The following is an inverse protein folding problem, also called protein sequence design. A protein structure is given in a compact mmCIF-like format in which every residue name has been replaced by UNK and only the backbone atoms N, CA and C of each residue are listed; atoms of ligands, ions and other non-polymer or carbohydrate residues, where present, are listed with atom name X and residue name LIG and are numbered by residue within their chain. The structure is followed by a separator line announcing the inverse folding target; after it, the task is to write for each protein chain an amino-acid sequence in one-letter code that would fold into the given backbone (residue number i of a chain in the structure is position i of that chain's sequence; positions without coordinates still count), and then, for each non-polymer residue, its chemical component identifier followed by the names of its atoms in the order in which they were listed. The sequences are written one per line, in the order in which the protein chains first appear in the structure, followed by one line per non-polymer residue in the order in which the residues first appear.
data_IF_973258278054
#
_entry.id   IF_973258278054
#
_cell.length_a   1.000
_cell.length_b   1.000
_cell.length_c   1.000
_cell.angle_alpha   90.00
_cell.angle_beta   90.00
_cell.angle_gamma   90.00
#
_symmetry.space_group_name_H-M   'P 1'
#
loop_
_entity.id
_entity.type
_entity.pdbx_description
1 polymer ?
#
# COMPACT_ATOMS: atom_id res chain seq x y z
N UNK A 1 0.75 -9.02 -1.45
CA UNK A 1 0.99 -8.60 0.02
C UNK A 1 1.73 -6.65 -0.32
N UNK A 2 2.93 -6.82 -0.41
CA UNK A 2 3.42 -5.42 -1.46
C UNK A 2 2.53 -4.53 -1.76
N UNK A 3 2.07 -5.50 -2.62
CA UNK A 3 1.07 -4.58 -3.98
C UNK A 3 -0.40 -4.11 -3.09
N UNK A 4 -0.43 -4.94 -2.07
CA UNK A 4 -1.55 -4.16 -1.07
C UNK A 4 -1.02 -3.20 -0.42
N UNK A 5 -0.13 -3.01 0.61
CA UNK A 5 0.31 -1.77 0.75
C UNK A 5 0.60 -0.68 0.16
N UNK A 6 0.94 -1.02 -1.11
CA UNK A 6 1.14 0.28 -2.12
C UNK A 6 -0.23 0.92 -2.77
N UNK A 7 -1.27 -0.03 -2.38
CA UNK A 7 -2.29 0.27 -2.95
C UNK A 7 -2.80 1.10 -1.71
N UNK A 8 -3.04 0.61 -0.70
CA UNK A 8 -3.68 0.98 0.48
C UNK A 8 -3.08 2.63 0.45
N UNK A 9 -1.38 2.78 0.00
CA UNK A 9 -0.89 4.10 0.69
C UNK A 9 -1.76 4.87 -0.69
N UNK A 10 -1.63 4.51 -1.70
CA UNK A 10 -2.21 5.48 -3.05
C UNK A 10 -3.73 5.98 -2.23
N UNK A 11 -4.33 4.82 -1.72
CA UNK A 11 -6.39 5.56 -1.59
C UNK A 11 -5.89 6.38 -0.36
N UNK A 12 -4.60 5.88 0.08
CA UNK A 12 -4.60 7.41 1.46
C UNK A 12 -4.57 8.63 0.87
N UNK A 13 -3.30 8.68 0.21
CA UNK A 13 -2.78 9.95 -0.54
C UNK A 13 -3.82 10.80 -1.44
N UNK A 14 -4.64 10.15 -2.23
CA UNK A 14 -5.74 10.75 -3.56
C UNK A 14 -7.12 10.50 -2.79
N UNK A 15 -7.45 9.59 -2.08
CA UNK A 15 -8.48 9.79 -1.49
C UNK A 15 -9.02 10.48 -0.49
N UNK A 16 -8.08 10.00 1.10
CA UNK A 16 -8.62 10.42 2.23
C UNK A 16 -8.19 11.56 2.21
N UNK A 17 -6.41 11.81 1.71
CA UNK A 17 -5.88 13.18 2.18
C UNK A 17 -6.72 14.34 1.62
N UNK A 18 -7.49 14.15 0.35
CA UNK A 18 -8.20 15.36 -0.46
C UNK A 18 -9.93 15.60 -0.05
N UNK A 19 -10.11 14.44 0.84
CA UNK A 19 -11.53 14.25 1.61
C UNK A 19 -11.43 15.25 2.90
N UNK A 20 -10.20 14.77 3.74
CA UNK A 20 -9.90 15.65 4.95
C UNK A 20 -9.48 16.78 4.51
N UNK A 21 -8.83 17.72 3.57
CA UNK A 21 -8.78 18.98 3.48
C UNK A 21 -10.39 19.72 2.84
N UNK A 22 -10.99 18.87 2.37
CA UNK A 22 -12.40 19.37 1.59
C UNK A 22 -13.06 19.58 2.83
N UNK A 23 -13.31 18.96 4.04
CA UNK A 23 -14.01 18.97 5.66
C UNK A 23 -13.32 20.21 5.98
N UNK A 24 -12.11 20.24 5.74
CA UNK A 24 -11.28 21.27 6.71
C UNK A 24 -11.53 22.66 6.22
N UNK A 25 -11.73 22.99 5.00
CA UNK A 25 -12.21 24.17 4.03
C UNK A 25 -13.94 24.39 4.21
N UNK A 26 -14.76 23.39 4.30
CA UNK A 26 -16.07 23.16 4.46
C UNK A 26 -17.00 23.61 3.78
N UNK A 27 -16.10 22.68 2.55
CA UNK A 27 -16.09 22.30 1.14
C UNK A 27 -17.63 21.16 0.92
N UNK A 28 -18.81 21.26 0.69
CA UNK A 28 -19.75 20.09 0.44
C UNK A 28 -18.75 19.68 -0.92
N UNK A 29 -18.48 18.36 -0.72
CA UNK A 29 -18.67 17.23 -1.71
C UNK A 29 -18.82 16.17 -1.48
N UNK A 30 -19.40 15.17 -2.66
CA UNK A 30 -19.75 13.92 -2.77
C UNK A 30 -18.73 12.94 -2.40
N UNK A 31 -18.79 12.14 -0.88
CA UNK A 31 -18.09 10.78 -0.68
C UNK A 31 -17.91 10.09 -2.63
N UNK A 32 -17.31 9.68 -2.62
CA UNK A 32 -17.00 8.61 -3.35
C UNK A 32 -16.65 7.29 -3.09
N UNK A 33 -17.13 6.15 -3.24
CA UNK A 33 -17.11 4.93 -2.60
C UNK A 33 -15.60 4.45 -3.07
N UNK A 34 -14.17 4.25 -2.87
CA UNK A 34 -13.09 3.22 -3.65
C UNK A 34 -13.67 1.75 -2.56
N UNK A 35 -12.53 0.70 -2.96
CA UNK A 35 -12.09 -0.78 -2.44
C UNK A 35 -10.97 -0.18 -1.16
N UNK A 36 -11.73 -0.74 -0.15
CA UNK A 36 -10.44 -0.29 1.10
C UNK A 36 -10.03 -1.80 0.85
N UNK A 37 -8.86 -1.81 1.73
CA UNK A 37 -8.11 -3.04 1.61
C UNK A 37 -7.50 -3.24 2.93
N UNK A 38 -8.05 -2.70 3.94
CA UNK A 38 -7.25 -2.42 5.32
C UNK A 38 -7.65 -3.95 5.74
N UNK A 39 -8.48 -4.60 5.16
CA UNK A 39 -9.20 -6.09 5.89
C UNK A 39 -7.75 -7.25 5.50
N UNK A 40 -7.65 -7.40 4.21
CA UNK A 40 -6.44 -7.94 3.50
C UNK A 40 -5.27 -7.95 4.05
N UNK A 41 -4.82 -6.31 4.49
CA UNK A 41 -3.73 -6.13 5.17
C UNK A 41 -3.85 -6.78 6.79
N UNK A 42 -4.62 -6.50 7.34
CA UNK A 42 -5.09 -7.32 8.58
C UNK A 42 -4.65 -8.44 8.76
N UNK A 43 -5.52 -9.76 7.85
CA UNK A 43 -5.53 -10.60 7.62
C UNK A 43 -3.78 -10.80 7.67
N UNK A 44 -3.14 -10.64 6.74
CA UNK A 44 -1.62 -10.67 6.51
C UNK A 44 -0.67 -10.63 7.54
N UNK A 45 -0.54 -9.29 7.93
CA UNK A 45 0.38 -8.19 8.84
C UNK A 45 -0.15 -8.14 10.26
N UNK A 46 -1.64 -8.61 10.80
CA UNK A 46 -2.28 -8.31 11.74
C UNK A 46 -1.48 -9.07 13.11
N UNK A 47 -2.23 -8.71 14.34
CA UNK A 47 -1.38 -9.35 15.45
C UNK A 47 -1.82 -10.99 15.13
N UNK A 48 -3.05 -11.40 14.85
CA UNK A 48 -3.42 -12.83 14.71
C UNK A 48 -3.48 -13.07 13.20
N UNK A 49 -2.89 -12.35 12.20
CA UNK A 49 -2.75 -12.17 10.98
C UNK A 49 -1.21 -13.52 10.35
N UNK A 50 -1.07 -13.56 9.31
CA UNK A 50 -0.86 -15.22 8.75
C UNK A 50 0.43 -14.86 8.36
N UNK A 51 1.11 -14.04 8.67
CA UNK A 51 2.94 -14.17 8.60
C UNK A 51 2.84 -14.46 10.37
N UNK A 52 2.49 -14.24 11.72
CA UNK A 52 2.66 -14.69 12.66
C UNK A 52 2.15 -15.82 12.73
N UNK A 53 1.47 -16.16 12.65
CA UNK A 53 1.23 -17.83 12.68
C UNK A 53 1.72 -18.87 11.78
N UNK A 54 1.92 -18.17 10.49
CA UNK A 54 3.26 -19.25 10.02
C UNK A 54 4.79 -19.41 10.53
N UNK A 55 5.35 -18.12 11.38
CA UNK A 55 6.43 -18.31 11.71
C UNK A 55 6.42 -18.41 13.46
N UNK A 56 4.95 -19.15 13.85
CA UNK A 56 4.68 -20.81 14.88
C UNK A 56 4.78 -21.89 14.67
N UNK A 57 4.50 -21.71 12.98
CA UNK A 57 4.38 -23.19 12.61
C UNK A 57 5.71 -23.27 11.94
N UNK A 58 6.54 -22.71 12.08
CA UNK A 58 8.60 -22.57 12.01
C UNK A 58 8.94 -23.13 13.01
N UNK A 59 8.49 -22.44 14.68
CA UNK A 59 8.98 -22.81 15.35
C UNK A 59 8.49 -24.21 16.60
N UNK A 60 7.45 -25.18 15.64
CA UNK A 60 7.19 -26.03 16.11
C UNK A 60 7.62 -27.62 15.80
N UNK A 61 7.90 -28.25 16.39
CA UNK A 61 8.86 -29.80 16.13
C UNK A 61 8.10 -30.00 15.13
N UNK A 62 7.04 -30.78 15.28
CA UNK A 62 6.20 -31.19 13.83
C UNK A 62 5.20 -29.96 13.49
N UNK A 63 5.90 -28.78 13.06
CA UNK A 63 4.77 -27.67 12.69
C UNK A 63 4.75 -28.08 10.68
N UNK A 64 3.75 -27.76 10.35
CA UNK A 64 3.35 -28.37 8.59
C UNK A 64 2.52 -26.98 8.02
N UNK A 65 2.11 -27.06 6.68
CA UNK A 65 1.74 -26.59 6.12
C UNK A 65 0.52 -26.71 5.81
N UNK A 66 -0.34 -28.19 6.27
CA UNK A 66 -1.56 -27.99 6.31
C UNK A 66 -1.82 -27.51 7.44
N UNK A 67 -1.39 -28.09 9.22
CA UNK A 67 -2.03 -26.80 10.26
C UNK A 67 -1.83 -25.79 10.18
N UNK A 68 -0.87 -24.97 9.16
CA UNK A 68 -0.76 -23.50 9.10
C UNK A 68 -2.34 -22.90 8.26
N UNK A 69 -2.42 -24.05 7.32
CA UNK A 69 -3.65 -23.70 6.70
C UNK A 69 -4.96 -23.55 7.09
N UNK A 70 -5.19 -24.95 8.25
CA UNK A 70 -6.06 -24.91 8.80
C UNK A 70 -6.38 -23.82 10.03
N UNK A 71 -5.25 -23.47 10.90
CA UNK A 71 -4.92 -22.28 11.51
C UNK A 71 -5.33 -20.92 11.18
N UNK A 72 -5.28 -20.41 10.07
CA UNK A 72 -5.25 -19.84 8.98
C UNK A 72 -7.37 -19.54 9.12
N UNK A 73 -7.40 -20.52 8.38
CA UNK A 73 -9.17 -20.47 8.12
C UNK A 73 -9.93 -20.26 9.50
N UNK A 74 -9.58 -21.14 10.61
CA UNK A 74 -10.21 -21.40 11.73
C UNK A 74 -10.31 -19.76 12.69
N UNK A 75 -8.99 -19.24 13.19
CA UNK A 75 -8.69 -17.96 13.26
C UNK A 75 -9.31 -16.84 12.81
N UNK A 76 -9.58 -16.62 11.45
CA UNK A 76 -9.84 -15.90 10.17
C UNK A 76 -11.42 -16.05 9.84
N UNK A 77 -11.97 -17.15 10.40
CA UNK A 77 -13.04 -17.38 9.95
C UNK A 77 -14.38 -16.46 9.18
N UNK A 78 -14.32 -15.10 10.09
CA UNK A 78 -15.58 -14.34 9.81
C UNK A 78 -14.87 -13.37 9.10
N UNK A 79 -13.67 -13.39 8.54
CA UNK A 79 -13.14 -12.58 7.53
C UNK A 79 -13.90 -12.17 6.39
N UNK A 80 -14.08 -11.72 5.78
CA UNK A 80 -14.73 -11.61 4.64
C UNK A 80 -13.79 -11.67 3.18
N UNK A 81 -12.35 -11.19 3.70
CA UNK A 81 -11.80 -11.17 2.37
C UNK A 81 -10.97 -12.53 2.53
N UNK A 82 -10.84 -13.77 3.34
CA UNK A 82 -11.20 -14.88 3.07
C UNK A 82 -11.67 -16.17 2.38
N UNK A 83 -11.44 -16.42 1.50
CA UNK A 83 -12.41 -17.30 0.37
C UNK A 83 -12.61 -18.59 1.30
N UNK A 84 -14.00 -18.90 1.39
CA UNK A 84 -14.99 -19.75 1.80
C UNK A 84 -15.14 -20.95 1.37
N UNK A 85 -14.29 -20.97 0.03
CA UNK A 85 -14.79 -21.16 -0.99
C UNK A 85 -14.10 -22.99 -0.56
N UNK A 86 -14.68 -24.02 -0.88
CA UNK A 86 -13.90 -25.70 -0.26
C UNK A 86 -12.97 -25.90 -1.45
N UNK A 87 -11.69 -25.89 -1.35
CA UNK A 87 -10.57 -26.30 -1.93
C UNK A 87 -9.98 -27.27 -2.08
N UNK A 88 -9.41 -27.70 -3.37
CA UNK A 88 -9.00 -29.60 -3.53
C UNK A 88 -8.45 -29.83 -2.77
N UNK A 89 -6.79 -28.95 -2.29
CA UNK A 89 -6.23 -29.58 -1.14
C UNK A 89 -6.57 -28.80 -0.02
N UNK A 90 -5.51 -29.66 1.38
CA UNK A 90 -5.76 -28.97 2.08
C UNK A 90 -4.67 -27.59 2.63
N UNK A 91 -3.61 -28.09 1.60
CA UNK A 91 -2.56 -26.67 1.92
C UNK A 91 -3.32 -25.18 1.33
N UNK A 92 -4.23 -25.46 0.59
CA UNK A 92 -4.76 -24.65 -0.17
C UNK A 92 -5.87 -23.59 0.19
N UNK A 93 -5.57 -21.99 0.39
CA UNK A 93 -6.25 -21.17 0.94
C UNK A 93 -6.55 -20.25 -0.66
N UNK A 94 -7.70 -19.31 -0.31
CA UNK A 94 -8.09 -17.81 -0.92
C UNK A 94 -8.04 -16.63 -0.72
N UNK A 95 -7.59 -15.67 -0.97
CA UNK A 95 -7.77 -14.25 -0.72
C UNK A 95 -8.11 -13.46 -1.69
N UNK A 96 -9.27 -12.57 -1.13
CA UNK A 96 -10.02 -11.45 -1.95
C UNK A 96 -9.03 -10.40 -1.83
N UNK A 97 -8.24 -10.14 -3.23
CA UNK A 97 -7.35 -8.81 -3.15
C UNK A 97 -7.91 -8.09 -3.92
N UNK A 98 -7.49 -6.83 -3.64
CA UNK A 98 -8.04 -5.86 -4.19
C UNK A 98 -8.15 -5.81 -6.16
N UNK A 99 -6.88 -6.68 -6.82
CA UNK A 99 -6.87 -6.90 -7.89
C UNK A 99 -7.76 -8.41 -8.53
N UNK A 100 -8.35 -8.97 -7.50
CA UNK A 100 -9.42 -9.91 -7.64
C UNK A 100 -8.50 -11.48 -6.32
N UNK A 101 -9.62 -12.30 -6.54
CA UNK A 101 -9.27 -13.33 -6.32
C UNK A 101 -7.83 -14.07 -6.53
N UNK A 102 -7.07 -14.64 -5.41
CA UNK A 102 -6.16 -15.77 -5.28
C UNK A 102 -5.87 -16.42 -4.93
N UNK A 103 -5.80 -17.83 -5.12
CA UNK A 103 -5.67 -19.06 -4.86
C UNK A 103 -4.38 -19.47 -4.24
N UNK A 104 -4.00 -19.40 -3.40
CA UNK A 104 -2.56 -20.04 -3.30
C UNK A 104 -2.43 -21.54 -2.33
N UNK A 105 -1.04 -22.27 -2.58
CA UNK A 105 -0.77 -23.53 -2.34
C UNK A 105 0.04 -23.05 -1.20
N UNK A 106 0.02 -23.41 0.28
CA UNK A 106 0.89 -23.36 1.10
C UNK A 106 2.18 -24.50 0.90
N UNK A 107 1.98 -25.22 0.52
CA UNK A 107 3.03 -26.28 -0.11
C UNK A 107 4.55 -25.72 0.00
N UNK A 108 5.63 -26.75 0.90
CA UNK A 108 6.30 -25.73 1.68
C UNK A 108 6.79 -24.05 2.10
N UNK A 109 5.44 -23.58 2.42
CA UNK A 109 5.74 -22.38 3.45
C UNK A 109 6.58 -22.44 4.18
N UNK A 110 6.07 -23.38 5.27
CA UNK A 110 6.98 -23.34 6.77
C UNK A 110 8.45 -23.37 6.17
N UNK A 111 9.30 -24.32 5.33
CA UNK A 111 10.13 -24.77 4.72
C UNK A 111 11.03 -23.41 4.78
N UNK A 112 9.86 -22.77 3.46
CA UNK A 112 10.89 -21.28 2.53
C UNK A 112 10.67 -20.49 3.63
N UNK A 113 9.83 -20.10 4.59
CA UNK A 113 9.82 -19.08 5.75
C UNK A 113 11.10 -19.37 6.91
N UNK A 114 11.53 -20.34 6.83
CA UNK A 114 12.43 -20.78 8.15
C UNK A 114 13.93 -20.02 7.68
N UNK A 115 13.93 -19.81 6.79
CA UNK A 115 15.26 -19.04 6.81
C UNK A 115 16.63 -19.59 7.41
N UNK A 116 16.60 -20.73 7.72
CA UNK A 116 17.85 -21.31 8.50
C UNK A 116 18.94 -22.27 7.27
N UNK A 117 20.36 -21.53 7.35
CA UNK A 117 21.40 -22.96 6.30
C UNK A 117 21.83 -23.79 7.10
N UNK A 118 21.92 -24.51 6.90
CA UNK A 118 22.82 -25.66 8.15
C UNK A 118 23.73 -24.68 8.79
N UNK A 119 24.80 -24.64 9.77
CA UNK A 119 25.89 -24.51 9.73
C UNK A 119 27.20 -25.17 9.04
N UNK A 120 27.03 -26.62 8.87
CA UNK A 120 28.11 -27.29 8.24
C UNK A 120 28.79 -26.78 7.62
N UNK A 121 27.41 -26.03 6.31
CA UNK A 121 27.24 -25.59 5.08
C UNK A 121 28.22 -24.05 5.26
N UNK A 122 27.63 -23.57 6.25
CA UNK A 122 28.01 -22.05 6.43
C UNK A 122 29.42 -22.34 6.57
N UNK A 123 29.96 -23.05 7.50
CA UNK A 123 31.57 -23.50 8.01
C UNK A 123 32.71 -23.66 7.00
N UNK A 124 31.69 -24.73 6.12
CA UNK A 124 32.73 -24.63 4.61
C UNK A 124 33.12 -23.89 3.71
N UNK A 125 31.46 -23.14 3.85
CA UNK A 125 31.37 -21.70 2.56
C UNK A 125 32.69 -20.84 3.32
N UNK A 126 32.81 -20.46 4.45
CA UNK A 126 33.68 -19.77 4.99
C UNK A 126 35.46 -20.06 5.19
N UNK A 127 35.56 -21.30 4.82
CA UNK A 127 36.72 -22.55 4.64
C UNK A 127 36.97 -22.50 2.77
N UNK A 128 36.37 -21.80 1.98
CA UNK A 128 36.22 -21.85 0.66
C UNK A 128 37.71 -21.43 -0.02
N UNK A 129 38.27 -21.88 -0.58
CA UNK A 129 39.29 -21.33 -1.11
C UNK A 129 39.54 -20.14 -2.15
N UNK A 130 38.33 -19.68 -2.59
CA UNK A 130 37.55 -19.14 -3.29
C UNK A 130 37.07 -17.76 -2.48
N UNK A 131 38.14 -16.68 -2.71
CA UNK A 131 38.18 -15.52 -1.65
C UNK A 131 36.63 -14.73 -1.84
N UNK A 132 35.77 -15.11 -2.76
CA UNK A 132 34.52 -14.05 -2.37
C UNK A 132 33.54 -15.02 -1.44
N UNK A 133 33.48 -16.38 -2.02
CA UNK A 133 32.56 -16.92 -1.07
C UNK A 133 33.30 -17.29 0.18
N UNK A 134 34.25 -17.23 0.62
CA UNK A 134 34.83 -16.97 1.79
C UNK A 134 34.64 -15.85 2.59
N UNK A 135 34.25 -14.60 1.52
CA UNK A 135 34.15 -13.14 2.91
C UNK A 135 32.70 -13.34 2.75
N UNK A 136 32.29 -13.48 1.69
CA UNK A 136 30.29 -13.28 1.69
C UNK A 136 29.91 -14.00 3.02
N UNK A 137 30.58 -15.07 3.63
CA UNK A 137 30.27 -15.87 4.38
C UNK A 137 30.47 -15.91 5.82
N UNK A 138 31.55 -14.36 6.27
CA UNK A 138 31.83 -14.91 7.42
C UNK A 138 30.68 -13.80 8.27
N UNK A 139 30.63 -13.05 7.68
CA UNK A 139 29.02 -12.24 8.89
C UNK A 139 28.41 -13.18 9.27
N UNK A 140 27.75 -14.28 8.90
CA UNK A 140 26.55 -15.56 9.07
C UNK A 140 27.23 -16.20 9.98
N UNK A 141 28.49 -16.59 10.14
CA UNK A 141 29.19 -17.02 11.07
C UNK A 141 29.41 -16.15 12.63
N UNK A 142 30.11 -14.88 12.04
CA UNK A 142 29.87 -14.16 13.46
C UNK A 142 28.27 -14.03 14.07
N UNK A 143 27.15 -13.86 13.23
CA UNK A 143 25.90 -14.10 13.98
C UNK A 143 25.31 -15.24 14.74
N UNK A 144 26.25 -16.70 13.90
CA UNK A 144 25.91 -17.79 14.42
C UNK A 144 26.36 -17.72 15.88
N UNK A 145 27.79 -17.45 15.96
CA UNK A 145 28.33 -17.18 17.97
C UNK A 145 27.76 -16.16 18.56
N UNK A 146 26.76 -15.28 18.37
CA UNK A 146 26.21 -14.39 19.09
C UNK A 146 25.60 -14.16 19.62
N UNK A 147 25.27 -15.69 19.97
CA UNK A 147 23.74 -15.93 20.35
C UNK A 147 24.15 -16.29 22.12
N UNK A 148 22.84 -15.33 22.77
CA UNK A 148 23.22 -15.41 24.10
C UNK A 148 23.18 -17.15 24.77
N UNK A 149 23.56 -17.40 26.01
CA UNK A 149 24.37 -18.63 26.46
C UNK A 149 22.70 -18.94 26.95
N UNK A 150 22.55 -20.49 27.73
CA UNK A 150 21.62 -21.22 28.11
C UNK A 150 20.92 -20.50 29.45
N UNK A 151 20.18 -19.40 29.36
CA UNK A 151 19.55 -18.80 30.77
C UNK A 151 18.57 -17.66 30.64
N UNK A 152 19.04 -17.13 29.35
CA UNK A 152 17.57 -15.84 28.67
C UNK A 152 16.73 -16.63 27.82
N UNK A 153 15.58 -16.90 28.22
CA UNK A 153 14.25 -17.77 27.68
C UNK A 153 13.95 -16.78 26.73
N UNK A 154 14.18 -15.73 26.09
CA UNK A 154 13.91 -14.89 25.01
C UNK A 154 15.32 -15.36 23.56
N UNK A 155 14.95 -16.43 23.43
CA UNK A 155 15.83 -16.86 21.73
C UNK A 155 15.79 -15.77 21.17
N UNK A 156 16.63 -15.29 20.91
CA UNK A 156 17.15 -14.19 19.45
C UNK A 156 16.51 -14.68 18.38
N UNK A 157 15.01 -14.62 18.43
CA UNK A 157 14.01 -14.94 17.17
C UNK A 157 15.05 -14.84 15.97
N UNK A 158 15.47 -15.96 15.39
CA UNK A 158 16.14 -15.59 13.70
C UNK A 158 14.87 -15.53 13.10
N UNK A 159 14.68 -14.05 12.80
CA UNK A 159 13.79 -13.09 11.95
C UNK A 159 13.50 -14.39 10.82
N UNK A 160 12.70 -14.37 10.53
CA UNK A 160 11.73 -15.29 9.59
C UNK A 160 12.18 -14.92 8.31
N UNK A 161 11.30 -15.79 6.88
CA UNK A 161 11.92 -14.58 5.69
C UNK A 161 10.57 -13.75 5.69
N UNK A 162 9.14 -13.70 6.23
CA UNK A 162 8.22 -13.17 5.76
C UNK A 162 8.61 -11.91 7.33
N UNK A 163 8.97 -11.75 8.23
CA UNK A 163 9.17 -11.12 9.04
C UNK A 163 10.30 -9.79 8.51
N UNK A 164 10.99 -10.51 8.40
CA UNK A 164 12.44 -10.21 7.63
C UNK A 164 11.42 -8.67 6.79
N UNK A 165 11.16 -9.49 5.58
CA UNK A 165 10.43 -8.82 4.50
C UNK A 165 9.12 -7.56 4.96
N UNK A 166 8.29 -7.79 6.00
CA UNK A 166 7.46 -7.08 6.57
C UNK A 166 8.56 -5.69 7.21
N UNK A 167 9.36 -6.38 7.98
CA UNK A 167 10.29 -5.21 8.67
C UNK A 167 10.60 -4.24 7.55
N UNK A 168 11.47 -4.44 6.50
CA UNK A 168 12.19 -3.76 5.17
C UNK A 168 10.34 -3.06 4.58
N UNK A 169 10.25 -4.00 4.50
CA UNK A 169 8.29 -3.18 3.57
C UNK A 169 7.85 -1.75 4.34
N UNK A 170 7.51 -2.34 5.83
CA UNK A 170 7.40 -1.48 6.67
C UNK A 170 8.06 0.02 6.54
N UNK A 171 9.37 -0.15 6.56
CA UNK A 171 10.50 0.86 6.41
C UNK A 171 10.46 1.40 5.10
N UNK A 172 10.19 0.88 4.36
CA UNK A 172 10.34 1.17 2.69
C UNK A 172 8.86 2.05 2.96
N UNK A 173 7.59 1.94 3.74
CA UNK A 173 6.74 2.59 3.00
C UNK A 173 6.70 3.86 4.03
N UNK A 174 7.28 4.01 5.39
CA UNK A 174 7.74 4.94 6.26
C UNK A 174 8.63 6.25 4.97
N UNK A 175 9.30 5.43 4.67
CA UNK A 175 10.34 6.35 3.77
C UNK A 175 9.56 7.02 2.43
N UNK A 176 8.76 6.51 2.07
CA UNK A 176 7.88 7.37 0.83
C UNK A 176 6.59 7.74 1.28
N UNK A 177 6.64 7.36 2.36
CA UNK A 177 5.46 8.55 3.68
C UNK A 177 5.97 9.71 3.75
N UNK A 178 7.63 10.16 3.59
CA UNK A 178 7.75 11.35 3.60
C UNK A 178 8.17 11.76 2.49
N UNK A 179 8.16 11.80 1.52
CA UNK A 179 8.37 11.95 -0.06
C UNK A 179 6.76 12.53 -0.55
N UNK A 180 6.95 13.40 -1.49
CA UNK A 180 6.04 13.43 -2.83
C UNK A 180 5.57 12.58 -3.56
N UNK A 181 4.45 11.94 -3.23
CA UNK A 181 4.19 10.53 -4.16
C UNK A 181 3.94 11.33 -5.62
N UNK A 182 3.94 10.23 -7.08
CA UNK A 182 3.69 10.50 -8.07
C UNK A 182 3.12 8.73 -8.51
N UNK A 183 2.24 8.76 -8.91
CA UNK A 183 1.96 7.60 -9.21
C UNK A 183 1.67 7.12 -10.82
N UNK A 184 2.43 6.51 -11.35
CA UNK A 184 2.34 5.96 -13.00
C UNK A 184 1.84 4.29 -12.91
N UNK A 185 0.53 4.10 -13.05
CA UNK A 185 0.03 2.81 -13.56
C UNK A 185 0.03 2.43 -15.16
N UNK A 186 0.52 1.57 -14.92
CA UNK A 186 1.30 0.70 -15.99
C UNK A 186 -0.01 -0.44 -16.35
N UNK A 187 -0.55 -0.85 -17.82
CA UNK A 187 -1.50 -1.57 -17.86
C UNK A 187 -0.89 -2.59 -18.74
N UNK A 188 -1.38 -3.97 -18.58
CA UNK A 188 -1.31 -4.93 -19.74
C UNK A 188 -2.30 -5.17 -20.91
N UNK A 189 -1.78 -4.80 -21.92
CA UNK A 189 -2.83 -5.03 -22.78
C UNK A 189 -3.87 -5.93 -23.02
N UNK A 190 -2.78 -6.79 -23.31
CA UNK A 190 -3.03 -8.33 -24.12
C UNK A 190 -2.06 -9.81 -23.05
N UNK A 191 -2.31 -11.20 -22.48
CA UNK A 191 -1.97 -11.86 -21.86
C UNK A 191 -0.46 -12.38 -23.41
N UNK A 192 -0.99 -12.38 -24.46
CA UNK A 192 0.09 -13.10 -25.49
C UNK A 192 1.07 -11.95 -25.67
N UNK A 193 1.58 -10.69 -25.09
CA UNK A 193 2.08 -10.32 -25.62
C UNK A 193 2.56 -9.52 -26.91
N UNK A 194 0.91 -9.63 -27.67
CA UNK A 194 1.29 -8.79 -28.93
C UNK A 194 1.51 -7.76 -29.19
N UNK A 195 2.27 -6.67 -30.42
CA UNK A 195 1.75 -5.48 -30.20
C UNK A 195 0.16 -4.94 -30.79
N UNK A 196 -0.16 -3.80 -30.36
CA UNK A 196 -0.97 -3.57 -31.10
C UNK A 196 -2.26 -4.23 -31.38
N UNK A 197 -2.52 -5.14 -29.80
CA UNK A 197 -3.50 -6.46 -29.80
C UNK A 197 -4.14 -5.75 -28.35
N UNK A 198 -5.31 -5.51 -28.26
CA UNK A 198 -6.00 -4.77 -26.74
C UNK A 198 -6.86 -6.04 -26.44
N UNK A 199 -6.87 -6.71 -25.30
CA UNK A 199 -7.82 -7.38 -24.66
C UNK A 199 -8.75 -6.82 -23.39
N UNK A 200 -10.15 -5.93 -23.91
CA UNK A 200 -10.84 -5.08 -23.28
C UNK A 200 -11.13 -5.61 -21.47
N UNK A 201 -11.29 -6.79 -21.58
CA UNK A 201 -11.99 -7.41 -20.91
C UNK A 201 -10.72 -7.31 -19.69
N UNK A 202 -9.46 -8.00 -19.83
CA UNK A 202 -8.96 -7.92 -18.60
C UNK A 202 -8.08 -6.16 -18.89
N UNK A 203 -8.25 -5.57 -19.84
CA UNK A 203 -7.89 -3.70 -19.46
C UNK A 203 -8.27 -3.07 -18.63
N UNK A 204 -9.66 -3.12 -18.72
CA UNK A 204 -11.10 -2.58 -18.22
C UNK A 204 -11.30 -3.06 -16.92
N UNK A 205 -10.60 -4.22 -16.21
CA UNK A 205 -10.42 -5.37 -15.16
C UNK A 205 -9.35 -4.79 -14.53
N UNK A 206 -8.19 -4.59 -14.79
CA UNK A 206 -6.92 -3.45 -14.76
C UNK A 206 -7.08 -2.06 -14.43
N UNK A 207 -7.42 -1.03 -14.74
CA UNK A 207 -8.35 -0.18 -14.21
C UNK A 207 -9.28 0.15 -13.86
N UNK A 208 -10.04 -0.80 -13.17
CA UNK A 208 -10.84 -0.85 -11.97
C UNK A 208 -10.26 -1.01 -10.48
N UNK A 209 -9.34 -2.27 -11.00
CA UNK A 209 -8.76 -2.94 -9.78
C UNK A 209 -7.43 -1.67 -9.52
N UNK A 210 -6.71 -0.89 -10.13
CA UNK A 210 -5.58 0.05 -10.06
C UNK A 210 -6.25 1.03 -9.23
N UNK A 211 -7.96 1.59 -8.71
CA UNK A 211 -8.20 2.36 -8.56
C UNK A 211 -8.23 3.84 -9.93
N UNK A 212 -8.48 3.26 -10.91
CA UNK A 212 -8.20 4.78 -11.90
C UNK A 212 -9.66 5.11 -12.23
N UNK A 213 -10.25 4.09 -11.98
CA UNK A 213 -11.98 4.61 -12.53
C UNK A 213 -11.98 5.77 -11.45
N UNK A 214 -12.06 5.34 -10.57
CA UNK A 214 -12.29 6.18 -8.90
C UNK A 214 -11.92 7.26 -9.12
N UNK A 215 -10.18 7.23 -9.50
CA UNK A 215 -9.33 8.19 -9.36
C UNK A 215 -10.00 9.64 -10.10
N UNK A 216 -10.14 8.97 -11.69
CA UNK A 216 -11.04 10.40 -12.29
C UNK A 216 -12.27 10.17 -12.45
N UNK A 217 -13.00 9.71 -11.66
CA UNK A 217 -14.80 10.12 -11.17
C UNK A 217 -14.02 11.27 -10.17
N UNK A 218 -13.20 10.83 -8.95
CA UNK A 218 -12.74 12.37 -7.68
C UNK A 218 -12.09 13.02 -8.55
N UNK A 219 -11.58 13.30 -9.53
CA UNK A 219 -10.98 14.51 -10.48
C UNK A 219 -12.02 15.38 -10.59
N UNK A 220 -13.23 14.84 -11.36
CA UNK A 220 -13.91 15.37 -12.03
C UNK A 220 -14.98 16.17 -11.10
N UNK A 221 -15.22 15.38 -10.03
CA UNK A 221 -16.18 15.98 -8.69
C UNK A 221 -15.36 17.03 -8.07
N UNK A 222 -13.85 16.75 -7.98
CA UNK A 222 -13.15 17.86 -7.13
C UNK A 222 -13.16 18.94 -7.56
N UNK A 223 -12.44 19.74 -6.80
CA UNK A 223 -11.64 20.79 -7.45
C UNK A 223 -10.47 20.54 -7.87
N UNK A 224 -9.36 20.21 -8.51
CA UNK A 224 -8.26 20.06 -8.67
C UNK A 224 -7.36 21.23 -8.56
N UNK A 225 -7.60 22.22 -9.42
CA UNK A 225 -7.04 23.29 -9.23
C UNK A 225 -7.56 24.80 -7.82
N UNK A 226 -6.01 24.61 -7.09
CA UNK A 226 -6.57 25.27 -5.60
C UNK A 226 -5.48 26.67 -5.74
N UNK A 227 -5.90 27.73 -5.57
CA UNK A 227 -5.28 28.75 -5.74
C UNK A 227 -6.05 29.08 -4.02
N UNK A 228 -4.72 30.37 -3.36
CA UNK A 228 -5.10 31.05 -2.28
C UNK A 228 -5.88 31.95 -2.89
N UNK A 229 -6.59 32.73 -1.82
CA UNK A 229 -7.27 34.07 -2.55
C UNK A 229 -6.42 35.22 -2.84
N UNK A 230 -5.34 35.84 -2.31
CA UNK A 230 -4.18 36.09 -2.91
C UNK A 230 -3.75 36.17 -4.48
N UNK A 231 -3.34 34.57 -4.21
CA UNK A 231 -2.85 34.16 -5.89
C UNK A 231 -4.16 34.27 -7.03
N UNK A 232 -5.10 34.43 -6.61
CA UNK A 232 -6.01 34.51 -7.48
C UNK A 232 -6.56 35.50 -7.77
N UNK A 233 -6.52 36.45 -6.80
CA UNK A 233 -7.03 38.35 -7.24
C UNK A 233 -5.84 38.56 -7.79
N UNK A 234 -4.50 38.48 -7.91
CA UNK A 234 -3.49 38.38 -8.40
C UNK A 234 -3.32 38.07 -10.23
N UNK A 235 -4.11 37.01 -10.33
CA UNK A 235 -3.87 36.29 -11.66
C UNK A 235 -5.07 36.68 -12.58
N UNK A 236 -6.11 36.63 -11.67
CA UNK A 236 -7.72 37.27 -12.52
C UNK A 236 -7.57 38.76 -12.52
N UNK A 237 -6.90 39.76 -11.92
CA UNK A 237 -6.90 41.23 -11.53
C UNK A 237 -7.19 41.70 -13.14
N UNK A 238 -6.56 41.48 -14.10
CA UNK A 238 -6.89 41.78 -15.31
C UNK A 238 -8.22 41.71 -16.04
N UNK A 239 -9.31 40.96 -15.43
CA UNK A 239 -10.25 40.26 -15.80
C UNK A 239 -11.58 41.74 -15.54
N UNK A 240 -10.55 42.48 -14.43
CA UNK A 240 -11.62 42.72 -13.29
C UNK A 240 -10.76 44.46 -12.98
N UNK A 241 -10.65 45.13 -14.14
CA UNK A 241 -9.86 46.10 -13.38
C UNK A 241 -10.92 47.23 -12.22
N UNK A 242 -11.65 47.26 -12.50
CA UNK A 242 -12.65 47.82 -11.53
C UNK A 242 -12.40 47.68 -10.43
N UNK A 243 -13.21 46.40 -9.74
CA UNK A 243 -13.08 45.56 -8.54
C UNK A 243 -12.06 45.96 -7.80
N UNK A 244 -10.79 45.78 -8.54
CA UNK A 244 -9.58 45.77 -7.90
C UNK A 244 -8.67 46.76 -7.34
N UNK A 245 -9.12 48.02 -7.46
CA UNK A 245 -8.59 49.39 -7.06
C UNK A 245 -9.40 49.13 -5.61
N UNK A 246 -10.49 48.90 -5.90
CA UNK A 246 -11.26 48.96 -4.67
C UNK A 246 -10.84 48.54 -2.97
N UNK A 247 -10.36 46.88 -3.58
CA UNK A 247 -9.75 45.75 -2.85
C UNK A 247 -8.68 45.86 -2.46
N UNK A 248 -7.77 47.73 -2.26
CA UNK A 248 -6.47 47.21 -2.42
C UNK A 248 -6.24 48.74 -1.00
N UNK A 249 -7.68 49.22 -1.25
CA UNK A 249 -7.35 50.32 0.26
C UNK A 249 -7.79 49.67 1.37
N UNK A 250 -8.37 48.17 1.84
CA UNK A 250 -8.60 48.21 2.84
C UNK A 250 -7.74 46.76 2.93
N UNK A 251 -6.34 47.04 3.35
CA UNK A 251 -5.34 45.78 4.21
C UNK A 251 -5.42 45.65 5.48
N UNK A 252 -6.92 44.55 5.16
CA UNK A 252 -7.33 43.61 6.62
C UNK A 252 -7.82 42.56 5.81
N UNK A 253 -6.92 41.20 6.47
CA UNK A 253 -7.33 40.17 5.38
C UNK A 253 -8.25 39.42 5.69
N UNK A 254 -9.29 39.72 6.35
CA UNK A 254 -10.59 39.08 6.46
C UNK A 254 -11.43 39.69 5.36
N UNK A 255 -11.21 40.46 4.57
CA UNK A 255 -12.07 40.89 3.29
C UNK A 255 -11.56 40.40 2.16
N UNK A 256 -10.39 39.61 1.74
CA UNK A 256 -10.21 38.91 0.69
C UNK A 256 -11.38 37.85 0.32
N UNK A 257 -11.62 37.41 0.77
CA UNK A 257 -12.85 36.26 0.77
C UNK A 257 -13.83 36.64 -0.06
N UNK A 258 -14.73 37.58 0.60
CA UNK A 258 -15.62 38.61 -0.25
C UNK A 258 -15.14 39.51 -1.57
N UNK A 259 -14.18 39.93 -1.55
CA UNK A 259 -13.53 40.48 -2.75
C UNK A 259 -13.71 39.61 -4.16
N UNK A 260 -12.69 38.42 -3.69
CA UNK A 260 -12.88 37.11 -4.65
C UNK A 260 -14.60 36.91 -4.98
N UNK A 261 -15.36 36.59 -3.91
CA UNK A 261 -16.87 36.11 -4.29
C UNK A 261 -17.51 37.10 -5.48
N UNK A 262 -17.43 38.93 -5.23
CA UNK A 262 -17.35 39.70 -6.10
C UNK A 262 -17.34 39.97 -7.75
N UNK A 263 -15.68 39.20 -7.40
CA UNK A 263 -15.43 39.10 -8.94
C UNK A 263 -15.47 37.93 -9.47
N UNK A 264 -16.01 36.56 -8.57
CA UNK A 264 -16.49 35.47 -9.57
C UNK A 264 -18.38 35.58 -9.73
N UNK A 265 -19.17 36.49 -8.95
CA UNK A 265 -20.63 36.80 -9.07
C UNK A 265 -19.76 37.47 -10.71
N UNK A 266 -18.99 38.84 -10.61
CA UNK A 266 -19.07 39.06 -12.18
C UNK A 266 -19.43 38.02 -12.92
N UNK A 267 -18.75 37.17 -13.50
CA UNK A 267 -18.62 35.84 -13.98
C UNK A 267 -19.92 35.34 -14.89
N UNK A 268 -20.72 35.14 -13.41
CA UNK A 268 -21.78 34.54 -13.32
C UNK A 268 -23.21 35.08 -14.23
N UNK A 269 -22.94 35.98 -14.85
CA UNK A 269 -23.61 36.95 -15.04
C UNK A 269 -23.87 37.12 -16.79
N UNK A 270 -22.79 36.42 -17.51
CA UNK A 270 -22.50 36.65 -18.54
C UNK A 270 -22.84 35.35 -19.88
N UNK A 271 -23.60 34.30 -18.63
CA UNK A 271 -23.90 33.25 -19.57
C UNK A 271 -25.29 32.90 -19.84
N UNK A 272 -26.69 34.05 -19.85
CA UNK A 272 -28.10 34.36 -20.05
C UNK A 272 -27.94 35.03 -20.98
#
# INVERSE_FOLDING_TARGET
YCNEKLQAKYNLDVFSAVMDEYTYEGIDFQKVEFSDNSEVLNLVEGRMGMINMLNEECLRPHGNDSSFVAKVKTVNKDIDCLSSDPLHKKTEFGILHYAGPVIYDATNFVQKNTDKLPQDLVDCAVKSSNKLIGSEFKPMEENALSRPGPGNGRSKHSSSVSSKFRSQLHNLMLTIGETRSRYVRCIKPNPEKLPIKIDLLSTVQQLRCAGVVAAVTISRVSYPNRLTHLTALERFSCLFPASFDECKSEDNGDNLGSSIEQILSGFEKDDT
#
